data_IF_871127848768
#
_entry.id   IF_871127848768
#
_cell.length_a   1.000
_cell.length_b   1.000
_cell.length_c   1.000
_cell.angle_alpha   90.00
_cell.angle_beta   90.00
_cell.angle_gamma   90.00
#
_symmetry.space_group_name_H-M   'P 1'
#
loop_
_entity.id
_entity.type
_entity.pdbx_description
1 polymer ?
#
# COMPACT_ATOMS: atom_id res chain seq x y z
N UNK A 1 14.22 -2.90 3.27
CA UNK A 1 12.81 -3.05 2.95
C UNK A 1 12.36 -2.86 1.46
N UNK A 2 12.21 -2.94 0.44
CA UNK A 2 11.23 -2.93 -0.47
C UNK A 2 9.99 -2.47 -0.83
N UNK A 3 10.07 -1.31 -0.96
CA UNK A 3 8.58 -0.59 -1.03
C UNK A 3 8.19 0.18 -2.41
N UNK A 4 7.13 -0.50 -3.21
CA UNK A 4 6.78 -0.41 -4.33
C UNK A 4 5.41 0.88 -3.64
N UNK A 5 5.22 2.20 -4.79
CA UNK A 5 4.67 3.10 -4.61
C UNK A 5 3.33 3.27 -5.58
N UNK A 6 2.65 2.82 -5.75
CA UNK A 6 1.75 2.67 -7.18
C UNK A 6 0.70 3.75 -6.86
N UNK A 7 1.01 5.06 -7.92
CA UNK A 7 0.87 6.25 -7.98
C UNK A 7 1.84 7.02 -7.62
N UNK A 8 1.97 8.15 -8.83
CA UNK A 8 2.86 9.21 -8.61
C UNK A 8 2.36 10.72 -8.40
N UNK A 9 0.92 10.70 -7.35
CA UNK A 9 0.72 11.67 -7.37
C UNK A 9 1.21 12.62 -5.94
N UNK A 10 0.30 13.44 -5.39
CA UNK A 10 0.86 14.07 -4.22
C UNK A 10 1.04 13.77 -3.20
N UNK A 11 0.65 12.35 -2.81
CA UNK A 11 0.26 11.61 -1.67
C UNK A 11 1.19 10.58 -1.97
N UNK A 12 1.13 9.82 -3.27
CA UNK A 12 2.79 8.98 -3.40
C UNK A 12 3.68 9.76 -3.18
N UNK A 13 3.96 10.71 -3.20
CA UNK A 13 5.33 11.71 -3.32
C UNK A 13 5.34 11.75 -2.37
N UNK A 14 4.82 12.06 -1.51
CA UNK A 14 4.95 12.37 0.19
C UNK A 14 5.25 11.16 1.06
N UNK A 15 4.54 10.14 0.34
CA UNK A 15 4.96 8.60 1.09
C UNK A 15 6.30 8.12 0.64
N UNK A 16 6.71 8.37 -0.56
CA UNK A 16 8.13 7.93 -0.68
C UNK A 16 9.15 8.58 -0.54
N UNK A 17 8.70 9.82 -0.36
CA UNK A 17 9.63 10.98 0.49
C UNK A 17 9.95 10.50 1.78
N UNK A 18 8.93 10.71 2.60
CA UNK A 18 9.04 10.41 4.00
C UNK A 18 9.57 8.54 4.23
N UNK A 19 9.34 8.07 3.58
CA UNK A 19 9.63 6.10 4.06
C UNK A 19 11.22 6.22 3.24
N UNK A 20 11.26 7.07 2.28
CA UNK A 20 12.94 6.79 2.11
C UNK A 20 14.04 7.54 3.43
N UNK A 21 13.47 8.91 3.54
CA UNK A 21 13.81 9.71 4.60
C UNK A 21 14.12 9.02 5.76
N UNK A 22 13.13 8.63 6.45
CA UNK A 22 12.90 8.11 7.46
C UNK A 22 13.09 6.50 8.07
N UNK A 23 13.04 5.99 7.24
CA UNK A 23 13.08 4.07 7.38
C UNK A 23 14.21 3.79 6.18
N UNK A 24 14.88 4.22 5.93
CA UNK A 24 16.04 3.79 5.21
C UNK A 24 15.44 2.50 4.16
N UNK A 25 14.47 2.73 3.48
CA UNK A 25 13.90 1.88 2.70
C UNK A 25 14.08 2.26 1.34
N UNK A 26 14.06 1.20 0.18
CA UNK A 26 14.60 1.53 -1.08
C UNK A 26 12.47 1.17 -1.41
N UNK A 27 12.91 2.63 -2.16
CA UNK A 27 11.25 2.89 -2.35
C UNK A 27 11.14 3.52 -3.92
N UNK A 28 10.93 2.86 -4.39
CA UNK A 28 9.78 2.65 -6.01
C UNK A 28 8.97 3.07 -6.59
N UNK A 29 8.66 3.35 -7.82
CA UNK A 29 7.33 3.79 -7.79
C UNK A 29 6.88 3.27 -9.15
N UNK A 30 5.34 3.01 -9.17
CA UNK A 30 5.03 2.59 -10.44
C UNK A 30 3.67 3.19 -10.94
N UNK A 31 3.40 3.24 -11.83
CA UNK A 31 2.52 4.22 -12.10
C UNK A 31 1.91 4.16 -13.64
N UNK A 32 0.24 3.89 -13.81
CA UNK A 32 -0.35 3.51 -15.35
C UNK A 32 -0.54 4.28 -16.54
N UNK A 33 0.03 5.73 -16.36
CA UNK A 33 0.32 6.70 -16.97
C UNK A 33 1.58 7.02 -17.55
N UNK A 34 2.52 6.47 -16.79
CA UNK A 34 4.18 7.06 -17.17
C UNK A 34 4.81 5.75 -16.19
N UNK A 35 6.03 5.15 -17.28
CA UNK A 35 6.89 4.18 -17.01
C UNK A 35 7.87 4.89 -16.12
N UNK A 36 7.93 4.42 -14.79
CA UNK A 36 8.84 5.05 -13.61
C UNK A 36 10.32 4.36 -13.18
N UNK A 37 9.90 3.38 -12.34
CA UNK A 37 10.92 2.27 -11.68
C UNK A 37 10.36 1.09 -12.58
N UNK A 38 9.12 0.46 -12.53
CA UNK A 38 8.35 -0.22 -12.93
C UNK A 38 7.55 -0.40 -14.57
N UNK A 39 7.71 -0.93 -15.97
CA UNK A 39 6.48 -1.23 -16.79
C UNK A 39 5.36 -1.74 -15.67
N UNK A 40 5.25 -3.00 -15.47
CA UNK A 40 3.84 -3.38 -14.80
C UNK A 40 3.72 -3.96 -13.11
N UNK A 41 2.87 -3.89 -12.94
CA UNK A 41 2.11 -4.09 -11.84
C UNK A 41 2.98 -4.72 -10.99
N UNK A 42 2.96 -6.58 -12.48
CA UNK A 42 3.78 -7.70 -11.83
C UNK A 42 5.02 -7.42 -11.17
N UNK A 43 5.84 -6.87 -12.20
CA UNK A 43 7.27 -6.54 -11.85
C UNK A 43 7.60 -5.71 -10.50
N UNK A 44 6.72 -4.59 -10.10
CA UNK A 44 6.62 -4.00 -8.97
C UNK A 44 6.38 -5.01 -7.81
N UNK A 45 5.31 -5.85 -7.96
CA UNK A 45 4.74 -6.61 -7.53
C UNK A 45 5.92 -7.97 -6.96
N UNK A 46 6.69 -8.83 -7.70
CA UNK A 46 7.73 -9.14 -7.45
C UNK A 46 9.25 -8.62 -6.52
N UNK A 47 8.86 -7.38 -7.20
CA UNK A 47 10.06 -6.64 -6.08
C UNK A 47 10.29 -6.47 -4.59
N UNK A 48 8.96 -6.14 -4.58
CA UNK A 48 8.13 -5.60 -3.44
C UNK A 48 8.72 -6.04 -2.52
N UNK A 49 8.53 -5.74 -0.95
CA UNK A 49 7.90 -6.21 0.34
C UNK A 49 6.95 -5.54 0.81
N UNK A 50 6.98 -4.41 0.17
CA UNK A 50 5.40 -3.43 0.65
C UNK A 50 5.14 -2.80 -0.56
N UNK A 51 3.47 -2.78 -0.86
CA UNK A 51 2.84 -2.16 -1.75
C UNK A 51 2.02 -1.34 -1.39
N UNK A 52 2.18 0.05 -1.35
CA UNK A 52 1.33 0.89 -1.35
C UNK A 52 0.19 1.58 -2.51
N UNK A 53 -0.77 1.42 -2.81
CA UNK A 53 -1.93 1.77 -3.57
C UNK A 53 -1.86 3.89 -3.48
N UNK A 54 -1.62 4.16 -4.04
CA UNK A 54 -1.46 5.84 -4.18
C UNK A 54 -2.48 6.90 -5.13
N UNK A 55 -3.32 5.71 -5.55
CA UNK A 55 -3.86 6.32 -7.46
C UNK A 55 -5.55 6.55 -6.70
N UNK A 56 -6.11 7.16 -7.93
CA UNK A 56 -7.57 7.37 -7.74
C UNK A 56 -8.00 6.04 -7.02
N UNK A 57 -9.56 6.13 -6.72
CA UNK A 57 -10.29 5.41 -6.33
C UNK A 57 -10.41 4.05 -7.18
N UNK A 58 -10.87 4.26 -8.50
CA UNK A 58 -11.25 3.62 -9.26
C UNK A 58 -10.33 3.09 -9.26
N UNK A 59 -8.91 3.54 -10.12
CA UNK A 59 -7.32 2.60 -10.30
C UNK A 59 -7.07 1.81 -9.59
N UNK A 60 -7.24 2.31 -8.25
CA UNK A 60 -7.04 1.63 -7.12
C UNK A 60 -7.81 -0.14 -6.75
N UNK A 61 -8.58 0.28 -7.73
CA UNK A 61 -10.23 -1.05 -7.56
C UNK A 61 -9.00 -1.81 -8.49
N UNK A 62 -8.89 -1.26 -9.79
CA UNK A 62 -8.21 -2.01 -10.75
C UNK A 62 -6.83 -2.86 -10.47
N UNK A 63 -6.17 -2.44 -9.59
CA UNK A 63 -4.68 -2.44 -9.44
C UNK A 63 -5.01 -3.84 -8.24
N UNK A 64 -6.02 -3.61 -7.30
CA UNK A 64 -6.54 -4.45 -6.53
C UNK A 64 -6.68 -5.97 -7.13
N UNK A 65 -7.78 -6.11 -8.04
CA UNK A 65 -7.83 -7.37 -9.27
C UNK A 65 -6.53 -7.73 -9.77
N UNK A 66 -5.68 -7.11 -10.29
CA UNK A 66 -5.17 -7.59 -10.82
C UNK A 66 -3.87 -8.10 -9.86
N UNK A 67 -3.28 -7.42 -8.26
CA UNK A 67 -2.67 -7.82 -7.83
C UNK A 67 -2.83 -9.25 -7.13
N UNK A 68 -4.53 -9.39 -6.97
CA UNK A 68 -4.97 -10.74 -7.12
C UNK A 68 -4.60 -11.39 -7.40
N UNK A 69 -5.00 -11.47 -9.09
CA UNK A 69 -4.61 -12.47 -9.74
C UNK A 69 -3.08 -12.86 -9.81
N UNK A 70 -2.22 -11.44 -9.84
CA UNK A 70 -1.01 -11.74 -9.97
C UNK A 70 -0.47 -13.08 -8.46
N UNK A 71 -0.56 -12.57 -7.66
CA UNK A 71 -0.69 -13.37 -6.12
C UNK A 71 -1.37 -14.41 -5.78
N UNK A 72 -2.57 -15.07 -6.89
CA UNK A 72 -3.05 -16.42 -6.88
C UNK A 72 -1.81 -17.25 -7.57
N UNK A 73 -0.93 -16.77 -8.55
CA UNK A 73 -0.09 -17.70 -9.69
C UNK A 73 1.07 -17.41 -8.93
N UNK A 74 1.73 -16.07 -8.78
CA UNK A 74 3.24 -16.33 -7.72
C UNK A 74 2.75 -15.67 -5.93
N UNK A 75 2.33 -16.61 -5.24
CA UNK A 75 1.87 -16.49 -3.46
C UNK A 75 3.31 -16.06 -2.80
N UNK A 76 3.11 -14.70 -2.19
CA UNK A 76 4.45 -14.57 -1.36
C UNK A 76 4.28 -13.42 -0.52
N UNK A 77 5.10 -13.61 0.41
CA UNK A 77 4.56 -12.70 2.17
C UNK A 77 4.96 -11.32 1.62
N UNK A 78 4.04 -10.65 1.12
CA UNK A 78 4.05 -9.18 0.93
C UNK A 78 2.51 -8.35 1.76
N UNK A 79 2.93 -7.13 1.80
CA UNK A 79 1.65 -6.33 2.47
C UNK A 79 1.23 -5.62 1.65
N UNK A 80 0.43 -5.35 1.12
CA UNK A 80 -0.36 -4.67 0.21
C UNK A 80 -1.63 -3.47 0.83
N UNK A 81 -1.22 -2.38 1.12
CA UNK A 81 -2.30 -1.73 0.92
C UNK A 81 -2.66 -0.39 0.43
N UNK A 82 -4.34 0.19 0.32
CA UNK A 82 -4.36 1.58 0.07
C UNK A 82 -4.72 2.58 1.08
N UNK A 83 -4.40 3.90 0.46
CA UNK A 83 -4.48 4.90 1.27
C UNK A 83 -5.74 5.92 0.59
N UNK A 84 -6.85 5.13 0.07
CA UNK A 84 -7.78 5.70 -0.08
C UNK A 84 -8.45 6.74 1.04
N UNK A 85 -9.48 7.40 0.17
CA UNK A 85 -10.48 8.55 1.60
C UNK A 85 -11.07 7.19 1.66
N UNK A 86 -12.14 7.08 0.96
CA UNK A 86 -13.39 6.36 1.17
C UNK A 86 -13.23 4.49 1.09
N UNK A 87 -13.36 4.40 2.45
CA UNK A 87 -13.28 2.49 2.50
C UNK A 87 -14.54 1.40 1.84
N UNK A 88 -16.00 2.20 2.02
CA UNK A 88 -16.70 1.54 1.34
C UNK A 88 -16.76 0.89 0.45
N UNK A 89 -15.83 1.65 -0.87
CA UNK A 89 -15.58 1.50 -2.14
C UNK A 89 -14.65 0.47 -2.53
N UNK A 90 -13.93 -0.09 -1.95
CA UNK A 90 -12.25 -0.88 -1.67
C UNK A 90 -12.71 -2.13 -0.92
N UNK A 91 -13.19 -2.05 0.16
CA UNK A 91 -13.12 -3.26 1.07
C UNK A 91 -13.36 -4.49 0.47
N UNK A 92 -14.56 -4.30 -1.09
CA UNK A 92 -15.30 -5.66 -1.78
C UNK A 92 -14.05 -6.29 -2.29
N UNK A 93 -13.11 -5.42 -2.72
CA UNK A 93 -12.15 -5.80 -3.68
C UNK A 93 -10.72 -6.41 -3.27
N UNK A 94 -10.59 -6.44 -1.66
CA UNK A 94 -9.69 -7.42 -1.01
C UNK A 94 -10.15 -8.99 -0.58
N UNK A 95 -11.03 -9.24 -0.92
CA UNK A 95 -11.37 -10.61 -0.96
C UNK A 95 -10.81 -11.23 -2.39
N UNK A 96 -10.12 -12.73 -1.76
CA UNK A 96 -9.86 -13.75 -2.66
C UNK A 96 -8.18 -13.66 -2.76
N UNK A 97 -7.84 -13.03 -2.16
CA UNK A 97 -6.30 -12.85 -1.61
C UNK A 97 -6.06 -14.33 -1.06
N UNK A 98 -4.46 -14.68 -1.04
CA UNK A 98 -3.87 -16.35 -0.90
C UNK A 98 -3.54 -15.97 0.63
N UNK A 99 -2.88 -16.75 1.48
CA UNK A 99 -2.89 -16.75 2.79
C UNK A 99 -1.91 -16.18 3.11
N UNK A 100 -0.50 -15.85 1.74
CA UNK A 100 0.54 -15.91 2.36
C UNK A 100 0.36 -13.88 2.41
N UNK A 101 -0.36 -13.12 1.20
CA UNK A 101 -0.80 -12.44 1.14
C UNK A 101 -1.42 -11.61 2.33
N UNK A 102 -1.05 -10.53 2.44
CA UNK A 102 -1.38 -9.28 3.72
C UNK A 102 -2.14 -8.10 3.41
N UNK A 103 -3.39 -8.08 3.53
CA UNK A 103 -4.04 -6.68 3.03
C UNK A 103 -4.69 -5.85 3.74
N UNK A 104 -4.43 -4.45 3.28
CA UNK A 104 -5.22 -3.91 4.23
C UNK A 104 -5.95 -2.53 3.66
N UNK A 105 -6.96 -2.05 4.29
CA UNK A 105 -7.25 -0.53 3.90
C UNK A 105 -6.73 0.74 4.39
N UNK A 106 -6.61 1.39 4.25
CA UNK A 106 -5.63 2.40 5.63
C UNK A 106 -5.96 4.22 5.12
N UNK A 107 -6.87 4.89 5.65
CA UNK A 107 -6.75 6.03 5.34
C UNK A 107 -6.00 7.50 6.20
N UNK A 108 -4.75 8.01 5.57
CA UNK A 108 -4.13 8.99 6.24
C UNK A 108 -5.02 9.93 6.71
N UNK A 109 -4.97 10.36 7.54
CA UNK A 109 -6.13 11.61 8.13
C UNK A 109 -5.09 13.04 8.17
N UNK A 110 -4.30 13.22 6.88
CA UNK A 110 -3.33 14.48 7.03
C UNK A 110 -3.02 14.25 5.10
N UNK A 111 -2.91 15.41 4.82
CA UNK A 111 -2.66 15.93 2.91
C UNK A 111 -1.11 15.39 3.03
N UNK A 112 -0.97 15.96 1.60
CA UNK A 112 0.31 16.23 1.09
C UNK A 112 1.34 17.05 1.62
N UNK A 113 0.47 18.24 2.51
CA UNK A 113 1.69 19.30 2.78
C UNK A 113 2.63 18.44 3.97
N UNK A 114 1.90 17.20 4.76
CA UNK A 114 2.76 16.33 5.79
C UNK A 114 4.32 16.64 5.60
N UNK A 115 5.02 17.20 6.42
CA UNK A 115 6.61 16.93 6.57
C UNK A 115 6.71 15.70 6.93
N UNK A 116 6.03 14.80 7.96
CA UNK A 116 6.98 13.74 8.84
C UNK A 116 5.10 13.06 8.88
N UNK A 117 5.12 11.91 9.38
CA UNK A 117 4.09 10.86 9.77
C UNK A 117 4.09 10.96 10.81
N UNK A 118 5.17 10.95 12.09
CA UNK A 118 5.13 11.40 13.14
C UNK A 118 3.90 12.60 13.98
N UNK A 119 3.66 11.59 14.95
CA UNK A 119 1.98 11.85 15.22
C UNK A 119 1.12 12.43 14.62
N UNK A 120 1.00 11.69 13.40
CA UNK A 120 0.01 11.82 12.62
C UNK A 120 -1.33 10.08 12.80
N UNK A 121 -2.56 10.31 12.34
CA UNK A 121 -2.93 9.44 12.53
C UNK A 121 -3.63 8.72 11.64
N UNK A 122 -3.41 7.43 11.24
CA UNK A 122 -3.88 6.24 10.26
C UNK A 122 -4.86 5.89 10.74
N UNK A 123 -5.93 6.09 10.04
CA UNK A 123 -7.62 5.00 10.05
C UNK A 123 -7.24 3.90 9.39
N UNK A 124 -7.04 2.64 10.26
CA UNK A 124 -6.92 1.23 9.67
C UNK A 124 -8.38 -0.04 9.54
N UNK A 125 -8.74 -0.17 8.29
CA UNK A 125 -10.07 -0.99 8.23
C UNK A 125 -8.95 -2.17 8.04
N UNK A 126 -8.82 -3.31 9.04
CA UNK A 126 -8.37 -4.27 8.06
C UNK A 126 -9.39 -5.39 7.70
N UNK A 127 -8.85 -5.68 6.38
CA UNK A 127 -10.32 -6.73 5.47
C UNK A 127 -10.18 -7.87 6.30
N UNK A 128 -11.69 -8.33 6.21
CA UNK A 128 -11.88 -9.76 6.43
C UNK A 128 -11.38 -10.73 5.68
N UNK A 129 -11.07 -11.96 6.76
CA UNK A 129 -10.16 -13.10 6.69
C UNK A 129 -8.17 -12.88 7.79
N UNK A 130 -8.34 -11.67 8.33
CA UNK A 130 -7.14 -11.54 8.13
C UNK A 130 -6.62 -11.25 10.23
N UNK A 131 -7.53 -12.49 11.07
CA UNK A 131 -7.50 -11.91 12.48
C UNK A 131 -6.39 -11.96 13.13
N UNK A 132 -5.57 -12.98 13.04
CA UNK A 132 -4.21 -13.45 13.07
C UNK A 132 -2.90 -12.16 12.11
N UNK A 133 -3.57 -11.88 11.25
CA UNK A 133 -2.29 -10.93 9.94
C UNK A 133 -2.78 -8.96 10.13
N UNK A 134 -4.08 -9.13 11.10
CA UNK A 134 -4.14 -7.56 12.11
C UNK A 134 -2.68 -6.94 12.79
N UNK A 135 -2.00 -8.26 13.17
CA UNK A 135 -0.56 -7.72 14.24
C UNK A 135 0.59 -7.15 13.28
N UNK A 136 0.69 -7.82 11.97
CA UNK A 136 2.32 -7.05 11.25
C UNK A 136 1.45 -5.98 10.76
N UNK A 137 0.18 -5.85 9.90
CA UNK A 137 -0.11 -4.61 9.91
C UNK A 137 0.66 -3.32 10.52
N UNK A 138 0.10 -3.38 11.59
CA UNK A 138 0.33 -2.51 12.90
C UNK A 138 1.73 -1.99 13.10
N UNK A 139 2.68 -3.43 12.75
CA UNK A 139 4.12 -3.28 13.24
C UNK A 139 4.91 -2.36 11.85
N UNK A 140 4.24 -2.24 10.57
CA UNK A 140 4.28 -1.30 9.81
C UNK A 140 4.39 -0.22 10.39
N UNK A 141 3.02 -0.28 10.11
CA UNK A 141 2.55 1.34 10.50
C UNK A 141 3.17 2.20 11.84
N UNK A 142 3.70 1.38 12.94
CA UNK A 142 4.26 1.90 14.18
C UNK A 142 5.60 2.23 13.85
N UNK A 143 6.21 1.02 12.28
CA UNK A 143 7.46 2.11 12.17
C UNK A 143 7.28 3.03 10.89
N UNK A 144 6.18 2.86 10.56
CA UNK A 144 6.52 4.01 9.69
C UNK A 144 6.07 5.90 10.09
N UNK A 145 6.15 5.41 11.87
CA UNK A 145 5.62 6.94 12.89
C UNK A 145 4.37 6.85 12.73
N UNK A 146 3.21 6.72 12.58
CA UNK A 146 2.20 6.97 12.45
C UNK A 146 1.68 6.00 13.67
N UNK A 147 0.26 7.17 14.18
CA UNK A 147 -1.01 6.50 15.24
C UNK A 147 -1.63 5.53 14.58
N UNK A 148 -1.93 4.12 15.18
CA UNK A 148 -2.82 3.46 14.56
C UNK A 148 -3.07 2.20 16.05
#
# INVERSE_FOLDING_TARGET
MRITISGYGKMGKLFGRVLSEELNSEVKFYSSHTILDFSTLSEAYEWSDVMILASTIDNIKAQIRELREISLSNPKDIMIFDIATFKKDVLTEYQGFPREVKVASVHPMFGPGAKSFRGHLFYRCPCKGQGKRRRRCRKVYRRIGGKS
#
